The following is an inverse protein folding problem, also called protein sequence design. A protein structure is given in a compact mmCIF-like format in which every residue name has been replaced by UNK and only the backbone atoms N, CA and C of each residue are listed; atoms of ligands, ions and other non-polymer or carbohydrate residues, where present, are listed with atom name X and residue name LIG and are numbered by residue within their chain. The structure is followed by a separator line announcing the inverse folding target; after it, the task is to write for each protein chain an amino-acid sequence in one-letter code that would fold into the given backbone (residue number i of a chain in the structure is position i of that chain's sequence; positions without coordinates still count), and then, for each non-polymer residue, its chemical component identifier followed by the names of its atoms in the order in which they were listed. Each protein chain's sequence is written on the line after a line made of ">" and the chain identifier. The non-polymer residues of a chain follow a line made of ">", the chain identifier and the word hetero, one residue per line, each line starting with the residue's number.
data_IF_433424112311
#
_entry.id   IF_433424112311
#
_cell.length_a   1.000
_cell.length_b   1.000
_cell.length_c   1.000
_cell.angle_alpha   90.00
_cell.angle_beta   90.00
_cell.angle_gamma   90.00
#
_symmetry.space_group_name_H-M   'P 1'
#
loop_
_entity.id
_entity.type
_entity.pdbx_description
1 polymer ?
#
# COMPACT_ATOMS: atom_id res chain seq x y z
N UNK A 1 15.52 3.90 8.99
CA UNK A 1 15.99 3.73 8.16
C UNK A 1 15.14 2.66 7.71
N UNK A 2 14.57 2.95 6.42
CA UNK A 2 13.88 1.50 5.53
C UNK A 2 15.31 1.10 4.75
N UNK A 3 14.91 -0.19 3.99
CA UNK A 3 16.19 -0.74 3.50
C UNK A 3 15.45 -0.17 1.72
N UNK A 4 15.74 0.58 1.14
CA UNK A 4 15.19 0.99 -0.10
C UNK A 4 16.31 1.07 -1.12
N UNK A 5 16.99 0.24 -1.48
CA UNK A 5 17.96 -0.06 -2.22
C UNK A 5 17.78 0.05 -3.95
N UNK A 6 16.44 0.06 -4.27
CA UNK A 6 15.76 -0.06 -5.10
C UNK A 6 14.83 1.75 -4.88
N UNK A 7 14.87 2.02 -6.07
CA UNK A 7 14.14 3.53 -6.43
C UNK A 7 12.58 2.81 -6.81
N UNK A 8 12.04 3.47 -6.33
CA UNK A 8 9.63 2.99 -6.19
C UNK A 8 10.21 3.77 -7.70
N UNK A 9 9.01 3.43 -8.52
CA UNK A 9 8.65 4.38 -9.68
C UNK A 9 7.86 5.65 -9.16
N UNK A 10 7.58 6.80 -9.67
CA UNK A 10 6.85 7.63 -9.33
C UNK A 10 5.41 7.03 -9.46
N UNK A 11 4.53 6.50 -10.66
CA UNK A 11 3.80 6.30 -11.16
C UNK A 11 3.04 5.51 -9.95
N UNK A 12 4.05 4.82 -8.40
CA UNK A 12 3.11 4.05 -7.12
C UNK A 12 3.32 4.96 -6.34
N UNK A 13 3.04 6.32 -6.99
CA UNK A 13 2.88 7.12 -5.37
C UNK A 13 3.49 7.00 -3.98
N UNK A 14 4.61 6.65 -3.72
CA UNK A 14 4.97 5.94 -2.87
C UNK A 14 4.78 7.10 -1.50
N UNK A 15 4.91 6.31 -0.41
CA UNK A 15 5.13 7.06 0.91
C UNK A 15 5.50 6.51 1.90
N UNK A 16 6.76 6.93 2.47
CA UNK A 16 7.27 6.20 3.76
C UNK A 16 6.33 6.56 5.34
N UNK A 17 6.71 5.70 5.80
CA UNK A 17 6.17 5.49 7.20
C UNK A 17 4.53 5.88 7.00
N UNK A 18 3.38 5.02 6.33
CA UNK A 18 2.68 5.02 5.92
C UNK A 18 1.55 3.43 5.67
N UNK A 19 0.68 3.50 6.33
CA UNK A 19 -0.17 1.88 6.48
C UNK A 19 -1.89 2.52 5.69
N UNK A 20 -2.23 2.32 4.50
CA UNK A 20 -3.29 2.69 4.04
C UNK A 20 -4.37 0.93 4.16
N UNK A 21 -5.63 1.78 4.86
CA UNK A 21 -6.54 0.65 4.19
C UNK A 21 -7.04 -0.22 3.45
N UNK A 22 -8.31 -0.86 3.19
CA UNK A 22 -8.65 -1.81 2.20
C UNK A 22 -7.98 -2.89 2.07
N UNK A 23 -9.45 -3.66 1.34
CA UNK A 23 -9.40 -5.25 1.57
C UNK A 23 -7.70 -5.89 1.03
N UNK A 24 -7.45 -6.85 1.82
CA UNK A 24 -6.22 -7.92 1.16
C UNK A 24 -6.88 -8.46 0.17
N UNK A 25 -6.43 -8.08 -1.29
CA UNK A 25 -6.48 -9.09 -2.56
C UNK A 25 -5.36 -10.29 -2.93
N UNK A 26 -4.36 -9.60 -2.06
CA UNK A 26 -3.39 -10.89 -1.60
C UNK A 26 -2.83 -10.58 -0.54
N UNK A 27 -3.04 -11.62 0.44
CA UNK A 27 -2.22 -11.39 1.97
C UNK A 27 -1.18 -11.14 1.80
N UNK A 28 -0.24 -10.20 2.18
CA UNK A 28 1.14 -10.43 2.86
C UNK A 28 1.87 -11.23 3.16
N UNK A 29 1.15 -11.87 3.73
CA UNK A 29 1.93 -12.86 4.83
C UNK A 29 2.05 -14.08 4.02
N UNK A 30 3.47 -14.20 3.53
CA UNK A 30 3.65 -15.58 2.98
C UNK A 30 3.99 -14.80 1.22
N UNK A 31 3.30 -13.44 1.02
CA UNK A 31 3.78 -13.22 -0.41
C UNK A 31 4.48 -11.99 -0.06
N UNK A 32 6.07 -12.26 0.01
CA UNK A 32 7.13 -11.55 -0.06
C UNK A 32 7.81 -11.00 -1.61
N UNK A 33 8.29 -9.78 -1.46
CA UNK A 33 8.76 -9.33 -2.21
C UNK A 33 9.70 -8.50 -1.66
N UNK A 34 11.21 -7.94 -2.84
CA UNK A 34 12.54 -7.99 -1.89
C UNK A 34 12.83 -6.52 -1.74
N UNK A 35 11.49 -5.48 -2.38
CA UNK A 35 11.57 -4.40 -2.36
C UNK A 35 10.22 -3.59 -2.18
N UNK A 36 9.80 -2.55 -2.04
CA UNK A 36 8.86 -1.36 -2.26
C UNK A 36 8.49 -1.89 -3.73
N UNK A 37 9.28 -1.06 -4.44
CA UNK A 37 9.07 -1.43 -6.01
C UNK A 37 8.53 -2.39 -6.32
N UNK A 38 9.03 -3.39 -5.98
CA UNK A 38 8.72 -4.91 -6.75
C UNK A 38 7.22 -5.14 -5.62
N UNK A 39 6.70 -4.58 -4.86
CA UNK A 39 5.49 -4.63 -4.42
C UNK A 39 4.19 -3.84 -5.05
N UNK A 40 5.02 -2.56 -5.55
CA UNK A 40 4.16 -1.77 -6.49
C UNK A 40 3.87 -2.39 -8.01
N UNK A 41 5.22 -3.47 -8.54
CA UNK A 41 4.67 -4.03 -9.46
C UNK A 41 4.33 -4.87 -9.45
N UNK A 42 3.63 -6.28 -8.40
CA UNK A 42 2.84 -6.54 -8.38
C UNK A 42 1.60 -6.59 -7.82
N UNK A 43 0.94 -5.30 -7.78
CA UNK A 43 0.08 -4.46 -7.11
C UNK A 43 -0.22 -3.97 -8.83
N UNK A 44 0.58 -3.28 -9.74
CA UNK A 44 0.12 -3.59 -11.25
C UNK A 44 -0.18 -4.71 -11.64
N UNK A 45 0.75 -5.65 -11.26
CA UNK A 45 0.44 -7.06 -12.44
C UNK A 45 -0.99 -7.46 -11.81
N UNK A 46 -1.53 -7.76 -10.67
CA UNK A 46 -3.06 -7.69 -10.30
C UNK A 46 -3.80 -7.30 -10.61
N UNK A 47 -3.53 -5.79 -10.33
CA UNK A 47 -4.98 -5.12 -11.12
C UNK A 47 -4.57 -4.92 -12.90
N UNK A 48 -4.19 -5.55 -13.36
CA UNK A 48 -4.11 -5.97 -15.04
C UNK A 48 -4.59 -7.12 -15.52
N UNK A 49 -4.86 -7.93 -14.53
CA UNK A 49 -5.25 -9.73 -14.46
C UNK A 49 -6.91 -9.79 -13.85
N UNK A 50 -6.72 -8.68 -12.99
CA UNK A 50 -8.34 -8.52 -12.26
C UNK A 50 -8.99 -7.31 -12.54
N UNK A 51 -8.81 -6.33 -13.40
CA UNK A 51 -9.70 -4.97 -13.71
C UNK A 51 -10.69 -4.65 -13.90
N UNK A 52 -11.98 -5.77 -13.15
CA UNK A 52 -13.10 -6.21 -12.95
C UNK A 52 -13.63 -6.13 -12.26
N UNK A 53 -12.59 -6.95 -11.13
CA UNK A 53 -12.86 -7.84 -10.21
C UNK A 53 -11.59 -7.50 -9.07
N UNK A 54 -12.57 -6.09 -8.16
CA UNK A 54 -11.15 -5.94 -7.08
C UNK A 54 -9.62 -5.81 -7.52
N UNK A 55 -9.49 -5.11 -8.34
CA UNK A 55 -8.22 -4.85 -9.00
C UNK A 55 -7.22 -3.82 -8.03
N UNK A 56 -6.41 -4.39 -7.94
CA UNK A 56 -5.46 -3.32 -6.93
C UNK A 56 -4.76 -2.24 -6.88
N UNK A 57 -5.37 -1.40 -6.01
CA UNK A 57 -5.49 -0.09 -6.29
C UNK A 57 -4.49 0.78 -5.04
N UNK A 58 -4.18 -0.21 -4.11
CA UNK A 58 -3.36 -0.28 -2.77
C UNK A 58 -2.21 -1.26 -2.79
N UNK A 59 -1.20 -0.36 -2.34
CA UNK A 59 0.27 -1.58 -1.53
C UNK A 59 1.07 -1.60 -0.49
N UNK A 60 1.23 -2.35 -0.14
CA UNK A 60 1.93 -1.83 1.66
C UNK A 60 2.88 -3.29 1.74
N UNK A 61 3.95 -2.23 1.94
CA UNK A 61 5.47 -3.25 2.13
C UNK A 61 5.98 -2.98 3.74
N UNK A 62 6.42 -3.99 4.09
CA UNK A 62 7.38 -3.96 4.99
C UNK A 62 8.88 -3.70 4.75
N UNK A 63 9.02 -3.15 5.11
CA UNK A 63 10.70 -2.76 4.68
C UNK A 63 11.46 -1.88 5.82
N UNK A 64 10.96 -2.30 7.17
CA UNK A 64 11.72 -2.19 7.94
C UNK A 64 13.20 -3.02 8.19
N UNK A 65 14.43 -2.60 8.65
CA UNK A 65 15.47 -3.34 8.51
C UNK A 65 15.65 -4.18 9.86
N UNK A 66 14.74 -4.07 11.10
CA UNK A 66 14.72 -5.33 12.41
C UNK A 66 14.15 -6.05 11.68
N UNK A 67 13.91 -6.64 11.10
CA UNK A 67 12.99 -7.64 10.39
C UNK A 67 11.74 -7.66 10.70
N UNK A 68 10.78 -6.54 11.22
CA UNK A 68 9.42 -6.64 12.04
C UNK A 68 8.59 -5.14 11.60
N UNK A 69 7.51 -5.63 10.94
CA UNK A 69 6.41 -4.51 10.70
C UNK A 69 6.04 -4.35 11.49
N UNK A 70 5.43 -3.29 12.43
CA UNK A 70 4.26 -3.24 13.10
C UNK A 70 3.35 -2.52 12.87
N UNK A 71 1.54 -3.34 13.36
CA UNK A 71 0.38 -2.77 12.79
C UNK A 71 -0.59 -3.54 14.41
N UNK A 72 -1.44 -2.64 14.24
CA UNK A 72 -2.60 -3.20 15.37
C UNK A 72 -3.47 -4.56 15.47
N UNK A 73 -2.45 -5.27 14.44
CA UNK A 73 -3.55 -6.73 14.35
C UNK A 73 -2.98 -7.92 15.14
N UNK A 74 -3.54 -8.74 15.00
CA UNK A 74 -2.56 -10.18 15.95
C UNK A 74 -1.16 -10.80 15.09
N UNK A 75 -0.99 -10.28 14.10
CA UNK A 75 -0.04 -11.12 13.20
C UNK A 75 1.53 -10.77 13.35
N UNK A 76 2.33 -11.49 12.95
CA UNK A 76 3.75 -10.97 13.09
C UNK A 76 4.16 -10.96 11.53
N UNK A 77 3.59 -9.51 11.28
CA UNK A 77 4.64 -9.52 10.06
C UNK A 77 5.97 -9.09 9.81
N UNK A 78 6.63 -9.03 9.17
CA UNK A 78 8.21 -9.25 8.89
C UNK A 78 8.72 -8.46 7.58
N UNK A 79 9.87 -8.28 7.56
CA UNK A 79 10.36 -7.85 6.22
C UNK A 79 10.24 -8.07 4.54
N UNK A 80 9.79 -7.65 3.85
CA UNK A 80 9.38 -7.95 2.94
C UNK A 80 7.81 -8.46 2.76
N UNK A 81 7.11 -8.35 3.47
CA UNK A 81 5.53 -8.88 3.65
C UNK A 81 5.18 -7.52 2.60
N UNK A 82 4.56 -7.80 1.39
CA UNK A 82 3.74 -7.33 0.60
C UNK A 82 2.13 -7.73 0.10
N UNK A 83 1.85 -6.65 0.83
CA UNK A 83 0.13 -6.51 0.69
C UNK A 83 -0.60 -6.01 -0.44
N UNK A 84 -1.34 -6.37 -1.31
CA UNK A 84 -2.07 -5.70 -2.33
C UNK A 84 -3.59 -5.51 -1.68
N UNK A 85 -3.65 -4.46 -1.79
CA UNK A 85 -5.24 -4.21 -1.26
C UNK A 85 -5.67 -3.43 -2.10
N UNK A 86 -8.01 -3.79 -2.07
CA UNK A 86 -8.15 -3.07 -2.94
C UNK A 86 -9.33 -2.07 -1.94
N UNK A 87 -9.58 -0.83 -1.99
CA UNK A 87 -10.27 0.12 -1.60
C UNK A 87 -11.07 0.63 -2.62
N UNK A 88 -12.58 -0.10 -2.41
CA UNK A 88 -13.64 0.12 -3.13
C UNK A 88 -14.22 1.50 -3.71
N UNK A 89 -14.30 2.32 -2.78
CA UNK A 89 -14.41 3.81 -2.58
C UNK A 89 -13.46 4.60 -3.06
N UNK A 90 -12.08 4.31 -3.42
CA UNK A 90 -11.33 5.43 -3.72
C UNK A 90 -11.07 6.24 -5.03
N UNK A 91 -11.35 7.17 -5.05
CA UNK A 91 -11.62 7.72 -6.01
C UNK A 91 -10.49 8.14 -6.89
N UNK A 92 -9.35 7.06 -7.04
CA UNK A 92 -8.53 6.49 -8.23
C UNK A 92 -7.99 8.46 -8.12
N UNK A 93 -7.87 9.33 -7.06
CA UNK A 93 -7.02 10.60 -7.31
C UNK A 93 -5.92 10.40 -6.14
N UNK A 94 -4.52 10.56 -7.44
CA UNK A 94 -3.25 10.08 -6.41
C UNK A 94 -2.72 11.31 -5.86
N UNK A 95 -3.32 13.15 -6.14
CA UNK A 95 -3.77 14.11 -4.79
C UNK A 95 -3.77 13.55 -3.76
N UNK A 96 -2.62 13.27 -2.48
CA UNK A 96 -3.25 12.90 -1.50
C UNK A 96 -3.80 13.90 -0.74
N UNK A 97 -3.78 15.23 -0.99
CA UNK A 97 -4.93 16.70 -0.48
C UNK A 97 -6.11 16.70 -0.76
N UNK A 98 -6.81 15.94 -1.38
CA UNK A 98 -7.78 15.84 -2.24
C UNK A 98 -8.32 14.38 -2.21
N UNK A 99 -7.94 13.64 -2.16
CA UNK A 99 -8.27 11.80 -2.39
C UNK A 99 -9.14 11.46 -0.98
N UNK A 100 -10.00 10.89 -1.45
CA UNK A 100 -10.34 10.14 -0.58
C UNK A 100 -10.06 8.61 0.63
N UNK A 101 -8.63 8.71 -0.29
CA UNK A 101 -7.78 7.42 0.16
C UNK A 101 -8.13 7.04 1.61
N UNK A 102 -8.50 6.07 2.15
CA UNK A 102 -8.23 5.57 3.35
C UNK A 102 -6.52 5.03 3.96
N UNK A 103 -6.75 5.55 5.03
CA UNK A 103 -5.57 5.61 5.71
C UNK A 103 -5.45 5.12 6.85
N UNK A 104 -4.55 3.41 7.52
CA UNK A 104 -4.73 3.28 9.02
C UNK A 104 -4.00 4.17 9.88
N UNK A 105 -2.72 4.53 8.97
CA UNK A 105 -1.55 4.96 9.84
C UNK A 105 -0.93 5.88 9.26
N UNK A 106 -0.69 7.07 9.41
CA UNK A 106 0.66 7.83 8.73
C UNK A 106 1.70 8.38 9.52
N UNK A 107 3.18 8.16 9.40
CA UNK A 107 4.15 9.51 9.92
C UNK A 107 4.22 8.69 11.28
N UNK A 108 4.23 9.85 12.49
CA UNK A 108 4.48 9.38 13.62
C UNK A 108 3.12 9.30 14.76
N UNK A 109 3.41 7.87 15.32
CA UNK A 109 1.95 7.69 16.50
C UNK A 109 2.52 8.27 17.46
N UNK A 110 1.26 9.50 17.88
CA UNK A 110 1.10 10.29 18.77
C UNK A 110 1.61 9.31 20.38
N UNK A 111 1.68 9.82 21.41
CA UNK A 111 2.22 9.74 22.46
C UNK A 111 1.44 8.78 22.95
N UNK A 112 0.32 9.26 23.39
CA UNK A 112 -1.09 8.83 24.12
C UNK A 112 -2.00 7.34 23.30
N UNK A 113 -1.31 7.80 21.76
CA UNK A 113 -1.66 6.34 20.91
C UNK A 113 -0.43 4.98 21.75
N UNK A 114 1.19 5.78 21.78
CA UNK A 114 1.72 4.66 22.54
C UNK A 114 1.96 4.17 23.87
N UNK A 115 0.96 4.95 24.69
CA UNK A 115 1.07 4.93 25.68
C UNK A 115 0.11 3.31 25.99
N UNK A 116 -0.98 3.41 25.16
CA UNK A 116 -1.84 2.30 24.83
C UNK A 116 -1.42 1.10 24.37
N UNK A 117 -0.77 1.67 23.47
CA UNK A 117 0.13 0.56 22.31
C UNK A 117 1.41 0.78 22.47
N UNK A 118 1.68 -0.08 23.35
CA UNK A 118 3.24 -0.16 24.10
C UNK A 118 4.26 -0.65 23.60
N UNK A 119 3.90 -1.79 22.27
CA UNK A 119 5.17 -2.33 21.30
C UNK A 119 5.18 -1.08 20.15
N UNK A 120 4.05 -0.12 19.57
CA UNK A 120 4.62 0.79 19.05
C UNK A 120 5.33 1.43 18.51
N UNK A 121 5.72 1.06 17.26
CA UNK A 121 7.44 2.38 17.09
C UNK A 121 7.01 3.61 17.27
N UNK A 122 7.84 4.58 17.08
CA UNK A 122 7.59 5.84 17.20
C UNK A 122 6.95 6.56 15.34
N UNK A 123 7.18 5.95 14.59
CA UNK A 123 7.05 5.73 12.83
C UNK A 123 6.80 4.68 12.51
N UNK A 124 5.50 4.58 12.01
CA UNK A 124 4.79 4.09 10.94
C UNK A 124 5.99 3.40 10.54
N UNK A 125 6.05 1.81 10.70
CA UNK A 125 7.17 1.02 9.94
C UNK A 125 7.16 0.57 8.08
N UNK A 126 5.66 0.72 8.16
CA UNK A 126 5.66 0.77 6.00
C UNK A 126 5.96 1.57 5.52
N UNK A 127 6.10 1.18 4.57
CA UNK A 127 6.31 1.80 3.39
C UNK A 127 4.58 1.25 2.54
N UNK A 128 3.90 2.51 1.78
CA UNK A 128 2.21 2.38 0.87
C UNK A 128 2.65 3.22 0.12
N UNK A 129 1.31 3.09 -0.81
CA UNK A 129 1.59 3.94 -2.45
C UNK A 129 0.27 3.11 -2.58
N UNK A 130 -0.34 3.63 -3.68
CA UNK A 130 -1.00 3.67 -4.82
C UNK A 130 -1.27 3.28 -5.95
N UNK A 131 -1.93 2.57 -6.61
CA UNK A 131 -1.62 2.80 -8.29
C UNK A 131 -2.70 2.80 -8.88
N UNK A 132 -3.53 4.03 -9.62
CA UNK A 132 -4.76 4.68 -10.35
C UNK A 132 -4.90 3.59 -11.00
N UNK A 133 -6.55 3.06 -10.81
CA UNK A 133 -7.10 2.46 -11.70
C UNK A 133 -7.20 2.82 -12.87
N UNK A 134 -6.52 2.22 -13.91
CA UNK A 134 -6.75 2.51 -15.38
C UNK A 134 -8.38 2.73 -15.88
N UNK A 135 -8.78 3.95 -16.40
CA UNK A 135 -10.86 3.40 -16.64
C UNK A 135 -9.93 3.19 -18.21
N UNK A 136 -10.77 1.92 -18.36
CA UNK A 136 -10.90 2.06 -19.90
C UNK A 136 -11.80 3.29 -20.45
N UNK A 137 -11.10 3.43 -21.13
CA UNK A 137 -11.55 4.44 -22.34
C UNK A 137 -12.69 3.41 -23.09
N UNK A 138 -13.95 3.76 -22.40
CA UNK A 138 -14.61 3.09 -24.00
C UNK A 138 -14.67 3.86 -24.89
N UNK A 139 -13.97 3.71 -25.96
CA UNK A 139 -14.34 4.69 -27.52
C UNK A 139 -15.23 4.45 -27.89
N UNK A 140 -16.11 5.62 -27.92
CA UNK A 140 -17.60 5.71 -28.58
C UNK A 140 -17.26 5.05 -29.99
N UNK A 141 -17.04 3.69 -30.68
CA UNK A 141 -17.29 3.78 -32.42
C UNK A 141 -17.82 4.16 -32.55
N UNK A 142 -18.16 5.43 -33.02
CA UNK A 142 -18.72 6.63 -33.70
C UNK A 142 -18.97 5.64 -35.31
N UNK A 143 -20.10 5.00 -35.30
CA UNK A 143 -20.85 4.72 -36.55
C UNK A 143 -21.00 6.21 -37.34
N UNK A 144 -19.79 5.52 -38.08
CA UNK A 144 -19.96 6.69 -40.00
C UNK A 144 -21.11 5.77 -40.33
#
# INVERSE_FOLDING_TARGET
>A
MQILDVPIPEDCYPQQNADYAGDGVVWGLGHKKASAAECCAACKEHQAKHRDDRPCNVWVWCGDPSGICWTMDIHNHTTGDCWLKHQEKWDNNPDRSKSNLEVNHQGKFSAEFRAVHKTAPELVPWVAGIVPVRKVQRRLLGTV
#
